data_IF_926558561706
#
_entry.id   IF_926558561706
#
_cell.length_a   1.000
_cell.length_b   1.000
_cell.length_c   1.000
_cell.angle_alpha   90.00
_cell.angle_beta   90.00
_cell.angle_gamma   90.00
#
_symmetry.space_group_name_H-M   'P 1'
#
loop_
_entity.id
_entity.type
_entity.pdbx_description
1 polymer ?
#
# COMPACT_ATOMS: atom_id res chain seq x y z
N UNK A 1 14.83 -13.12 3.66
CA UNK A 1 16.33 -12.45 3.23
C UNK A 1 16.69 -13.20 1.87
N UNK A 2 16.53 -14.43 1.51
CA UNK A 2 16.44 -15.95 0.76
C UNK A 2 15.98 -15.59 -0.52
N UNK A 3 14.49 -14.50 -0.06
CA UNK A 3 13.99 -15.29 -1.79
C UNK A 3 13.85 -14.00 -2.17
N UNK A 4 14.76 -12.53 -1.54
CA UNK A 4 14.73 -11.22 -1.75
C UNK A 4 15.80 -11.47 -2.96
N UNK A 5 17.52 -12.02 -2.49
CA UNK A 5 18.26 -12.37 -3.29
C UNK A 5 17.97 -12.96 -4.73
N UNK A 6 17.10 -13.60 -5.08
CA UNK A 6 16.90 -13.83 -6.21
C UNK A 6 15.48 -13.11 -7.09
N UNK A 7 15.68 -11.39 -6.43
CA UNK A 7 14.98 -10.57 -7.53
C UNK A 7 15.65 -9.79 -8.38
N UNK A 8 15.32 -8.66 -9.01
CA UNK A 8 16.71 -7.85 -9.74
C UNK A 8 17.89 -7.59 -8.83
N UNK A 9 18.84 -6.83 -9.75
CA UNK A 9 19.63 -5.99 -9.12
C UNK A 9 19.19 -4.80 -8.24
N UNK A 10 18.27 -4.40 -9.01
CA UNK A 10 17.43 -3.11 -8.58
C UNK A 10 16.72 -2.94 -7.42
N UNK A 11 15.88 -4.58 -7.36
CA UNK A 11 15.35 -4.80 -6.28
C UNK A 11 16.26 -4.99 -4.71
N UNK A 12 17.53 -5.76 -5.59
CA UNK A 12 18.18 -6.21 -4.26
C UNK A 12 18.68 -4.76 -3.63
N UNK A 13 19.28 -4.00 -4.63
CA UNK A 13 19.86 -2.16 -4.25
C UNK A 13 19.31 -1.94 -3.53
N UNK A 14 17.67 -2.31 -3.14
CA UNK A 14 16.89 -1.06 -2.11
C UNK A 14 16.81 -1.76 -1.01
N UNK A 15 17.02 -2.97 -1.17
CA UNK A 15 17.01 -3.64 0.65
C UNK A 15 18.67 -4.01 1.22
N UNK A 16 19.15 -2.98 0.48
CA UNK A 16 20.71 -3.84 0.68
C UNK A 16 21.31 -2.09 1.00
N UNK A 17 20.60 -1.21 0.49
CA UNK A 17 21.10 0.03 1.06
C UNK A 17 21.56 0.31 2.18
N UNK A 18 22.65 1.12 3.08
CA UNK A 18 22.51 2.03 4.19
C UNK A 18 22.38 3.28 4.55
N UNK A 19 21.33 3.71 3.36
CA UNK A 19 20.13 4.88 3.54
C UNK A 19 19.13 4.11 4.26
N UNK A 20 19.26 3.59 6.19
CA UNK A 20 18.10 2.92 6.46
C UNK A 20 17.40 3.80 7.65
N UNK A 21 16.70 3.95 8.07
CA UNK A 21 16.25 4.35 9.32
C UNK A 21 15.99 3.41 10.09
N UNK A 22 15.85 3.51 11.68
CA UNK A 22 15.17 2.51 12.66
C UNK A 22 13.82 2.76 12.76
N UNK A 23 13.15 1.29 12.79
CA UNK A 23 11.74 1.13 12.74
C UNK A 23 11.16 2.10 13.26
N UNK A 24 11.23 2.53 14.71
CA UNK A 24 10.70 3.52 15.58
C UNK A 24 10.50 4.76 14.94
N UNK A 25 11.75 5.06 14.02
CA UNK A 25 11.71 6.47 13.37
C UNK A 25 10.99 6.61 11.98
N UNK A 26 11.44 5.29 11.34
CA UNK A 26 10.36 5.55 10.14
C UNK A 26 8.50 5.60 10.52
N UNK A 27 8.28 4.77 11.49
CA UNK A 27 6.79 4.77 12.49
C UNK A 27 6.14 6.22 12.23
N UNK A 28 7.46 6.92 13.08
CA UNK A 28 6.79 8.13 13.87
C UNK A 28 6.80 9.44 12.65
N UNK A 29 7.59 9.01 11.39
CA UNK A 29 7.55 9.71 9.96
C UNK A 29 6.51 9.54 9.09
N UNK A 30 6.07 8.12 9.18
CA UNK A 30 4.72 7.94 8.91
C UNK A 30 3.52 8.14 9.29
N UNK A 31 3.48 8.05 10.28
CA UNK A 31 1.95 8.92 11.37
C UNK A 31 2.70 10.64 11.49
N UNK A 32 3.30 11.49 11.01
CA UNK A 32 3.28 12.56 10.40
C UNK A 32 3.34 12.83 9.15
N UNK A 33 3.44 11.52 8.65
CA UNK A 33 2.85 12.14 7.23
C UNK A 33 1.67 11.61 7.06
N UNK A 34 0.87 11.10 7.70
CA UNK A 34 -0.74 10.97 7.90
C UNK A 34 -1.24 12.16 8.71
N UNK A 35 -0.54 12.65 9.53
CA UNK A 35 -1.25 13.77 10.26
C UNK A 35 -0.67 14.87 9.10
N UNK A 36 -0.33 15.10 8.61
CA UNK A 36 -0.06 16.53 7.60
C UNK A 36 -0.61 15.90 6.11
N UNK A 37 -1.39 14.94 6.15
CA UNK A 37 -2.09 14.27 4.80
C UNK A 37 -3.48 14.37 5.31
N UNK A 38 -4.30 14.15 6.64
CA UNK A 38 -5.84 13.15 6.89
C UNK A 38 -5.88 14.78 7.57
N UNK A 39 -7.30 14.59 7.34
CA UNK A 39 -8.55 15.92 8.11
C UNK A 39 -8.56 15.08 9.30
N UNK A 40 -8.78 13.99 9.49
CA UNK A 40 -9.17 13.79 10.63
C UNK A 40 -8.48 11.74 10.25
N UNK A 41 -7.73 11.18 11.59
CA UNK A 41 -7.16 9.98 11.29
C UNK A 41 -8.31 8.97 11.75
N UNK A 42 -9.12 9.08 12.49
CA UNK A 42 -10.58 8.69 12.27
C UNK A 42 -10.99 8.13 11.60
N UNK A 43 -11.11 8.60 10.16
CA UNK A 43 -11.74 8.17 9.27
C UNK A 43 -10.78 8.17 7.42
N UNK A 44 -9.57 7.91 8.10
CA UNK A 44 -8.48 7.59 7.23
C UNK A 44 -9.01 6.03 6.71
N UNK A 45 -8.55 5.93 5.46
CA UNK A 45 -8.56 4.53 5.08
C UNK A 45 -7.08 4.41 4.48
N UNK A 46 -6.48 2.48 5.52
CA UNK A 46 -5.08 2.37 5.03
C UNK A 46 -5.73 1.28 4.12
N UNK A 47 -5.19 0.78 2.98
CA UNK A 47 -4.71 0.23 1.98
C UNK A 47 -3.60 -1.13 2.26
N UNK A 48 -3.98 -2.14 2.05
CA UNK A 48 -2.80 -3.57 1.89
C UNK A 48 -3.67 -4.06 0.88
N UNK A 49 -2.43 -5.00 0.11
CA UNK A 49 -2.50 -5.94 -0.81
C UNK A 49 -2.49 -7.22 -0.32
N UNK A 50 -3.40 -7.25 0.51
CA UNK A 50 -3.95 -8.39 1.61
C UNK A 50 -3.64 -7.21 2.99
N UNK A 51 -4.79 -6.62 3.27
CA UNK A 51 -5.22 -6.22 4.25
C UNK A 51 -5.14 -6.68 5.55
N UNK A 52 -4.95 -7.63 5.94
CA UNK A 52 -4.99 -8.92 6.86
C UNK A 52 -3.70 -9.56 7.22
N UNK A 53 -2.74 -8.94 6.29
CA UNK A 53 -1.22 -8.98 6.06
C UNK A 53 -0.29 -7.77 6.55
N UNK A 54 -0.52 -7.01 5.23
CA UNK A 54 0.43 -5.54 4.96
C UNK A 54 0.24 -4.91 6.23
N UNK A 55 -1.16 -4.36 6.62
CA UNK A 55 -1.96 -3.37 7.71
C UNK A 55 -1.69 -3.95 9.18
N UNK A 56 -1.88 -5.44 9.28
CA UNK A 56 -1.44 -5.86 10.44
C UNK A 56 -0.14 -6.12 10.45
N UNK A 57 1.00 -6.30 10.07
CA UNK A 57 2.53 -6.08 10.07
C UNK A 57 2.83 -4.79 10.80
N UNK A 58 2.36 -3.81 9.66
CA UNK A 58 2.45 -2.39 10.53
C UNK A 58 1.80 -1.88 11.94
N UNK A 59 0.60 -2.75 12.18
CA UNK A 59 0.34 -2.58 13.36
C UNK A 59 1.16 -3.06 14.63
N UNK A 60 1.55 -4.22 14.27
CA UNK A 60 2.36 -5.32 14.84
C UNK A 60 3.73 -4.59 15.36
N UNK A 61 4.16 -3.64 13.82
CA UNK A 61 5.29 -2.68 14.15
C UNK A 61 5.53 -1.57 15.28
N UNK A 62 3.93 -0.60 15.26
CA UNK A 62 3.63 0.37 15.98
C UNK A 62 3.64 -0.52 17.47
N UNK A 63 3.13 -1.08 17.96
CA UNK A 63 2.76 -1.95 19.15
C UNK A 63 4.45 -2.39 19.95
N UNK A 64 4.52 -2.64 18.82
CA UNK A 64 6.59 -3.47 18.96
C UNK A 64 7.54 -2.05 19.55
N UNK A 65 7.17 -0.73 18.45
CA UNK A 65 7.92 0.36 18.97
C UNK A 65 7.33 1.25 20.09
N UNK A 66 6.09 0.80 20.20
CA UNK A 66 5.95 1.58 21.63
C UNK A 66 4.94 2.61 21.22
N UNK A 67 4.71 2.44 20.25
CA UNK A 67 3.79 3.31 19.54
C UNK A 67 2.67 3.16 18.97
N UNK A 68 1.61 4.75 19.18
CA UNK A 68 -0.20 4.70 18.96
C UNK A 68 -0.23 4.43 17.55
N UNK A 69 -0.63 2.96 16.97
CA UNK A 69 -1.03 3.20 15.37
C UNK A 69 -1.83 4.21 14.83
N UNK A 70 -1.50 4.76 13.94
CA UNK A 70 -2.56 6.27 13.82
C UNK A 70 -3.92 6.15 12.81
N UNK A 71 -4.01 4.92 12.68
CA UNK A 71 -5.47 4.66 11.86
C UNK A 71 -6.60 3.68 13.13
N UNK A 72 -7.51 3.52 12.89
CA UNK A 72 -8.34 2.34 13.42
C UNK A 72 -8.08 1.13 13.12
N UNK A 73 -8.64 0.00 13.71
CA UNK A 73 -8.26 -1.30 12.64
C UNK A 73 -9.40 -1.50 11.66
N UNK A 74 -10.87 -0.84 11.71
CA UNK A 74 -12.28 -1.08 10.94
C UNK A 74 -11.75 -0.20 9.79
N UNK A 75 -10.96 0.57 9.83
CA UNK A 75 -10.75 1.44 8.22
C UNK A 75 -9.77 1.03 7.27
N UNK A 76 -9.46 -0.81 7.48
CA UNK A 76 -8.06 -1.38 6.92
C UNK A 76 -8.96 -1.69 5.81
N UNK A 77 -8.50 -1.58 4.34
CA UNK A 77 -8.57 -1.65 2.95
C UNK A 77 -8.23 -2.45 2.13
N UNK A 78 -8.73 -2.93 1.50
CA UNK A 78 -7.96 -4.40 0.98
C UNK A 78 -7.93 -4.51 -0.71
N UNK A 79 -6.60 -4.20 -1.53
CA UNK A 79 -6.44 -4.04 -2.98
C UNK A 79 -7.21 -4.65 -3.77
N UNK A 80 -6.63 -6.47 -3.20
CA UNK A 80 -7.70 -7.64 -3.56
C UNK A 80 -8.71 -7.44 -3.81
N UNK A 81 -9.80 -7.47 -3.12
CA UNK A 81 -11.17 -6.63 -3.14
C UNK A 81 -11.29 -6.24 -4.41
N UNK A 82 -10.79 -4.50 -4.51
CA UNK A 82 -10.65 -4.25 -5.88
C UNK A 82 -10.39 -4.76 -6.77
N UNK A 83 -9.31 -5.91 -7.17
CA UNK A 83 -8.93 -6.47 -8.12
C UNK A 83 -9.87 -7.24 -8.21
N UNK A 84 -10.62 -8.02 -7.31
CA UNK A 84 -11.68 -8.83 -7.77
C UNK A 84 -12.82 -7.88 -8.67
N UNK A 85 -13.45 -6.95 -8.40
CA UNK A 85 -14.52 -6.38 -8.42
C UNK A 85 -14.12 -5.98 -9.84
N UNK A 86 -12.45 -5.56 -10.38
CA UNK A 86 -12.05 -5.17 -11.51
C UNK A 86 -12.44 -5.79 -12.51
N UNK A 87 -12.14 -7.40 -11.79
CA UNK A 87 -12.06 -8.51 -13.14
C UNK A 87 -14.11 -8.87 -13.41
N UNK A 88 -14.92 -8.64 -12.75
CA UNK A 88 -15.90 -8.30 -13.38
C UNK A 88 -16.44 -7.56 -14.10
N UNK A 89 -15.77 -6.73 -14.07
CA UNK A 89 -15.97 -5.35 -14.80
C UNK A 89 -14.92 -5.45 -16.04
N UNK A 90 -14.67 -6.48 -16.60
CA UNK A 90 -13.87 -6.94 -17.83
C UNK A 90 -12.87 -6.24 -17.34
N UNK A 91 -11.99 -5.17 -16.49
CA UNK A 91 -10.67 -4.63 -15.85
C UNK A 91 -9.70 -5.81 -15.40
N UNK A 92 -8.85 -6.65 -15.81
CA UNK A 92 -7.78 -7.38 -15.32
C UNK A 92 -6.56 -6.23 -14.94
N UNK A 93 -5.97 -5.66 -13.76
CA UNK A 93 -4.89 -4.53 -14.09
C UNK A 93 -2.96 -5.44 -14.12
N UNK A 94 -3.61 -6.85 -13.98
CA UNK A 94 -2.02 -7.28 -14.73
C UNK A 94 -2.14 -7.45 -15.90
N UNK A 95 -3.26 -7.59 -16.75
CA UNK A 95 -3.19 -7.12 -18.16
C UNK A 95 -3.16 -5.64 -18.40
N UNK A 96 -4.22 -5.18 -18.06
CA UNK A 96 -4.87 -3.91 -18.74
C UNK A 96 -3.67 -2.75 -18.19
N UNK A 97 -3.05 -2.65 -17.57
CA UNK A 97 -2.23 -1.41 -16.41
C UNK A 97 -0.66 -2.19 -16.28
N UNK A 98 0.13 -2.14 -17.28
CA UNK A 98 1.41 -2.28 -17.25
C UNK A 98 1.93 -1.59 -16.39
N UNK A 99 2.95 -2.44 -15.04
CA UNK A 99 3.77 -1.91 -14.21
C UNK A 99 4.74 -0.83 -14.71
N UNK A 100 4.85 0.47 -13.94
CA UNK A 100 6.04 1.04 -13.86
C UNK A 100 6.37 1.37 -12.76
N UNK A 101 7.70 1.05 -12.97
CA UNK A 101 8.96 1.24 -12.36
C UNK A 101 9.63 -0.16 -11.97
N UNK A 102 10.35 -0.39 -10.90
CA UNK A 102 10.83 -1.50 -10.51
C UNK A 102 10.24 -2.72 -10.11
N UNK A 103 10.12 -3.71 -10.68
CA UNK A 103 8.63 -4.77 -9.83
C UNK A 103 9.72 -4.96 -8.17
N UNK A 104 8.69 -5.61 -7.37
CA UNK A 104 9.54 -5.96 -5.83
C UNK A 104 10.07 -4.39 -5.50
N UNK A 105 10.12 -3.75 -5.91
CA UNK A 105 10.51 -2.33 -4.91
C UNK A 105 8.91 -1.95 -4.01
N UNK A 106 8.88 -1.61 -3.18
CA UNK A 106 7.69 -1.37 -2.29
C UNK A 106 7.32 -0.04 -2.50
N UNK A 107 7.79 1.01 -3.11
CA UNK A 107 7.36 2.42 -3.43
C UNK A 107 6.60 2.35 -4.68
N UNK A 108 7.45 1.31 -5.66
CA UNK A 108 6.86 1.54 -7.27
C UNK A 108 5.66 0.33 -6.89
N UNK A 109 5.27 -0.86 -6.48
CA UNK A 109 4.16 -1.99 -6.00
C UNK A 109 3.37 -1.30 -5.45
N UNK A 110 3.66 -0.16 -4.47
CA UNK A 110 2.25 0.93 -3.76
C UNK A 110 1.85 1.94 -4.65
N UNK A 111 2.83 2.77 -5.50
CA UNK A 111 2.11 3.31 -6.42
C UNK A 111 1.37 2.72 -7.51
N UNK A 112 1.47 1.56 -8.06
CA UNK A 112 0.87 0.79 -9.18
C UNK A 112 -0.34 0.32 -8.70
N UNK A 113 -0.28 -0.21 -7.41
CA UNK A 113 -1.92 -0.03 -6.54
C UNK A 113 -2.60 0.57 -6.74
N UNK A 114 -1.88 2.33 -5.95
CA UNK A 114 -3.38 3.33 -5.66
C UNK A 114 -3.66 3.25 -7.55
N UNK A 115 -3.00 3.27 -8.34
CA UNK A 115 -3.54 3.56 -9.58
C UNK A 115 -4.31 2.54 -10.23
N UNK A 116 -4.20 1.74 -10.21
CA UNK A 116 -5.56 0.45 -10.65
C UNK A 116 -6.51 0.27 -9.65
N UNK A 117 -6.40 0.80 -8.06
CA UNK A 117 -7.39 0.81 -7.54
C UNK A 117 -8.21 1.90 -7.90
N UNK A 118 -7.89 3.00 -7.92
CA UNK A 118 -8.50 4.49 -8.80
C UNK A 118 -8.95 4.09 -9.93
N UNK A 119 -8.69 3.23 -10.67
CA UNK A 119 -9.35 3.08 -12.14
C UNK A 119 -10.71 2.11 -11.95
N UNK A 120 -10.16 1.40 -11.09
CA UNK A 120 -11.39 -0.18 -10.69
C UNK A 120 -12.73 0.88 -10.12
N UNK A 121 -12.00 1.83 -9.12
CA UNK A 121 -13.45 2.60 -8.65
C UNK A 121 -13.76 3.47 -9.27
N UNK A 122 -13.38 4.68 -10.73
CA UNK A 122 -13.55 5.25 -11.35
C UNK A 122 -15.09 4.04 -12.64
N UNK A 123 -14.49 2.58 -12.57
CA UNK A 123 -15.80 1.86 -13.52
C UNK A 123 -16.65 1.36 -12.86
N UNK A 124 -16.92 1.25 -11.40
CA UNK A 124 -17.16 0.87 -10.07
C UNK A 124 -18.87 2.25 -9.97
N UNK A 125 -18.32 3.22 -10.28
CA UNK A 125 -19.28 4.12 -10.10
C UNK A 125 -19.95 4.70 -11.39
N UNK A 126 -21.36 4.86 -11.32
CA UNK A 126 -21.49 5.80 -12.47
C UNK A 126 -20.55 6.88 -12.87
N UNK A 127 -20.15 7.44 -13.53
CA UNK A 127 -20.49 8.95 -14.50
C UNK A 127 -21.57 9.45 -14.09
N UNK A 128 -21.48 10.61 -13.01
CA UNK A 128 -22.80 11.29 -12.74
C UNK A 128 -22.30 12.55 -13.48
N UNK A 129 -23.04 12.64 -15.07
CA UNK A 129 -23.11 13.16 -16.20
C UNK A 129 -24.87 13.08 -16.52
N UNK A 130 -25.62 14.01 -15.62
CA UNK A 130 -26.76 14.51 -15.86
C UNK A 130 -26.32 16.42 -16.33
#
# INVERSE_FOLDING_TARGET
ILWWLKQSSEARAAICTDDTKHIAEALSELSSFISRNSDNPRYLKVWGNGANFDNVILRSAYDRAGQTCPWQFWNDSDVRTMVLLGKKLGFDPKRNMPFDGVAHNALADARHQAKYVSAIWQKLLPSSYE
#
